data_IF_946020058709
#
_entry.id   IF_946020058709
#
_cell.length_a   1.000
_cell.length_b   1.000
_cell.length_c   1.000
_cell.angle_alpha   90.00
_cell.angle_beta   90.00
_cell.angle_gamma   90.00
#
_symmetry.space_group_name_H-M   'P 1'
#
loop_
_entity.id
_entity.type
_entity.pdbx_description
1 polymer ?
#
# COMPACT_ATOMS: atom_id res chain seq x y z
N UNK A 1 -9.45 -7.88 -18.63
CA UNK A 1 -8.95 -6.13 -18.77
C UNK A 1 -7.73 -5.78 -17.96
N UNK A 2 -7.28 -4.68 -18.27
CA UNK A 2 -5.90 -3.83 -18.41
C UNK A 2 -6.08 -4.00 -16.93
N UNK A 3 -6.86 -3.99 -15.64
CA UNK A 3 -6.74 -2.84 -14.25
C UNK A 3 -7.05 -4.25 -13.28
N UNK A 4 -7.43 -5.24 -14.58
CA UNK A 4 -7.91 -6.87 -13.52
C UNK A 4 -6.57 -7.50 -12.47
N UNK A 5 -5.31 -7.53 -13.08
CA UNK A 5 -4.65 -7.53 -12.33
C UNK A 5 -4.40 -6.73 -10.65
N UNK A 6 -4.30 -5.35 -11.02
CA UNK A 6 -4.26 -4.43 -9.78
C UNK A 6 -5.46 -4.72 -9.15
N UNK A 7 -6.72 -5.00 -9.98
CA UNK A 7 -7.64 -5.38 -8.88
C UNK A 7 -7.82 -6.49 -8.01
N UNK A 8 -6.94 -7.47 -8.38
CA UNK A 8 -7.13 -9.10 -7.92
C UNK A 8 -6.20 -8.70 -6.69
N UNK A 9 -4.68 -8.03 -6.76
CA UNK A 9 -3.79 -7.68 -5.85
C UNK A 9 -4.45 -6.69 -4.51
N UNK A 10 -5.37 -5.73 -5.02
CA UNK A 10 -6.20 -4.78 -3.71
C UNK A 10 -7.20 -5.92 -3.11
N UNK A 11 -7.56 -6.62 -3.53
CA UNK A 11 -8.61 -7.91 -3.06
C UNK A 11 -7.81 -8.60 -2.07
N UNK A 12 -6.70 -9.36 -2.72
CA UNK A 12 -5.97 -10.39 -1.79
C UNK A 12 -5.56 -9.40 -0.48
N UNK A 13 -4.65 -8.02 -0.84
CA UNK A 13 -4.49 -7.72 0.01
C UNK A 13 -5.46 -7.11 1.18
N UNK A 14 -6.62 -6.74 0.74
CA UNK A 14 -7.45 -5.96 1.43
C UNK A 14 -8.24 -7.22 2.48
N UNK A 15 -8.04 -8.26 2.06
CA UNK A 15 -8.90 -9.51 2.64
C UNK A 15 -7.98 -9.34 4.15
N UNK A 16 -6.47 -9.17 3.91
CA UNK A 16 -5.70 -9.67 5.05
C UNK A 16 -6.48 -8.25 6.23
N UNK A 17 -6.74 -7.30 5.91
CA UNK A 17 -7.44 -6.30 6.73
C UNK A 17 -8.79 -6.42 7.13
N UNK A 18 -9.47 -7.99 6.68
CA UNK A 18 -11.08 -7.77 6.84
C UNK A 18 -12.18 -7.38 5.88
N UNK A 19 -11.44 -6.66 4.66
CA UNK A 19 -12.01 -5.70 4.29
C UNK A 19 -12.00 -6.52 2.90
N UNK A 20 -13.74 -6.34 2.34
CA UNK A 20 -14.30 -6.99 1.32
C UNK A 20 -14.05 -5.55 0.06
N UNK A 21 -13.35 -5.74 -1.15
CA UNK A 21 -12.97 -4.67 -1.95
C UNK A 21 -14.27 -4.44 -2.57
N UNK A 22 -14.69 -3.33 -3.33
CA UNK A 22 -15.84 -2.89 -3.78
C UNK A 22 -15.61 -1.20 -4.46
N UNK A 23 -16.29 -1.28 -5.52
CA UNK A 23 -15.86 0.21 -6.11
C UNK A 23 -15.91 1.34 -5.19
N UNK A 24 -17.43 1.04 -4.30
CA UNK A 24 -17.41 2.56 -3.18
C UNK A 24 -16.05 2.57 -2.71
N UNK A 25 -15.59 1.69 -1.64
CA UNK A 25 -14.84 1.72 -0.80
C UNK A 25 -13.34 2.05 -1.85
N UNK A 26 -13.38 1.52 -3.06
CA UNK A 26 -11.81 2.28 -3.64
C UNK A 26 -12.25 3.62 -3.82
N UNK A 27 -13.71 4.03 -4.22
CA UNK A 27 -13.81 5.61 -4.59
C UNK A 27 -13.79 6.45 -3.50
N UNK A 28 -14.34 6.25 -2.29
CA UNK A 28 -14.92 6.59 -1.12
C UNK A 28 -13.79 6.33 0.26
N UNK A 29 -12.77 5.69 0.18
CA UNK A 29 -12.09 5.09 0.89
C UNK A 29 -12.84 5.03 2.76
N UNK A 30 -12.29 4.56 3.39
CA UNK A 30 -12.62 4.25 4.99
C UNK A 30 -12.54 5.59 6.09
N UNK A 31 -13.73 6.06 6.25
CA UNK A 31 -13.73 7.11 7.40
C UNK A 31 -12.58 6.82 8.38
N UNK A 32 -11.78 8.10 8.88
CA UNK A 32 -10.78 7.67 9.65
C UNK A 32 -11.86 7.51 11.25
N UNK A 33 -11.66 6.22 11.72
CA UNK A 33 -12.26 6.15 13.04
C UNK A 33 -11.33 5.81 14.43
N UNK A 34 -11.79 6.55 15.75
CA UNK A 34 -10.36 6.46 16.43
C UNK A 34 -9.58 5.25 16.82
N UNK A 35 -10.43 3.85 17.33
CA UNK A 35 -9.64 2.81 17.45
C UNK A 35 -8.93 2.07 16.43
N UNK A 36 -9.29 2.11 15.51
CA UNK A 36 -9.16 1.87 13.89
C UNK A 36 -7.53 2.89 12.83
N UNK A 37 -7.40 3.74 13.67
CA UNK A 37 -7.29 4.77 12.60
C UNK A 37 -6.30 4.59 12.00
N UNK A 38 -5.08 3.82 12.60
CA UNK A 38 -3.71 3.64 12.14
C UNK A 38 -4.03 2.76 10.53
N UNK A 39 -5.12 1.49 11.00
CA UNK A 39 -5.46 0.42 10.09
C UNK A 39 -6.44 1.18 8.94
N UNK A 40 -7.19 2.16 8.93
CA UNK A 40 -8.00 2.85 8.07
C UNK A 40 -6.99 4.09 7.35
N UNK A 41 -6.17 4.80 7.81
CA UNK A 41 -4.98 5.24 7.02
C UNK A 41 -3.88 4.35 6.09
N UNK A 42 -3.67 3.13 6.50
CA UNK A 42 -2.85 2.33 5.96
C UNK A 42 -3.83 1.72 4.76
N UNK A 43 -4.91 1.50 4.69
CA UNK A 43 -5.89 0.74 3.76
C UNK A 43 -6.50 2.07 2.88
N UNK A 44 -6.42 3.82 3.22
CA UNK A 44 -6.74 4.83 2.39
C UNK A 44 -5.59 5.08 1.52
N UNK A 45 -4.20 4.68 2.14
CA UNK A 45 -2.69 4.60 1.63
C UNK A 45 -3.03 3.71 0.58
N UNK A 46 -2.85 2.68 0.48
CA UNK A 46 -2.88 1.67 -0.23
C UNK A 46 -3.69 2.24 -1.45
N UNK A 47 -5.33 2.58 -1.52
CA UNK A 47 -6.10 2.90 -2.38
C UNK A 47 -5.71 4.45 -3.57
N UNK A 48 -5.35 5.02 -2.04
CA UNK A 48 -4.67 6.15 -3.42
C UNK A 48 -3.18 5.95 -3.91
N UNK A 49 -2.21 4.96 -3.47
CA UNK A 49 -1.60 4.42 -4.14
C UNK A 49 -1.98 3.46 -5.52
N UNK A 50 -3.21 3.03 -5.41
CA UNK A 50 -3.51 2.03 -6.47
C UNK A 50 -3.70 3.20 -7.38
N UNK A 51 -4.83 4.21 -7.18
CA UNK A 51 -5.00 5.48 -7.82
C UNK A 51 -4.67 5.74 -8.79
N UNK A 52 -3.02 6.29 -7.99
CA UNK A 52 -2.04 7.04 -8.56
C UNK A 52 -1.09 5.95 -9.69
N UNK A 53 -1.32 4.44 -9.53
CA UNK A 53 -1.04 3.77 -10.40
C UNK A 53 -1.35 3.59 -11.24
N UNK A 54 -2.66 3.92 -11.52
CA UNK A 54 -4.03 3.81 -12.38
C UNK A 54 -3.29 4.70 -13.28
N UNK A 55 -3.46 6.07 -13.01
CA UNK A 55 -3.07 7.15 -13.98
C UNK A 55 -1.73 7.37 -14.35
N UNK A 56 -0.58 7.03 -13.36
CA UNK A 56 0.46 7.12 -13.99
C UNK A 56 0.99 6.20 -15.33
N UNK A 57 0.08 5.30 -15.34
CA UNK A 57 0.95 3.88 -15.87
C UNK A 57 -0.47 4.07 -17.15
N UNK A 58 -1.06 5.22 -17.22
CA UNK A 58 -2.08 6.02 -18.24
C UNK A 58 -1.64 6.96 -19.01
N UNK A 59 -0.91 7.59 -18.04
CA UNK A 59 -0.40 8.72 -18.69
C UNK A 59 0.87 8.15 -19.63
N UNK A 60 1.75 7.48 -18.80
CA UNK A 60 2.82 6.62 -19.81
C UNK A 60 2.22 6.33 -21.10
N UNK A 61 1.42 5.44 -21.24
CA UNK A 61 1.05 4.80 -22.11
C UNK A 61 0.33 5.71 -23.52
N UNK A 62 -0.28 7.09 -23.11
CA UNK A 62 -0.66 7.89 -23.87
C UNK A 62 0.80 8.39 -24.43
N UNK A 63 1.37 8.73 -23.50
CA UNK A 63 2.79 9.17 -24.05
C UNK A 63 3.87 8.57 -25.21
N UNK A 64 4.14 7.58 -24.82
CA UNK A 64 5.03 6.51 -25.02
C UNK A 64 4.65 5.65 -25.95
N UNK A 65 3.31 5.16 -25.71
CA UNK A 65 2.79 4.10 -26.36
C UNK A 65 3.12 2.66 -26.15
N UNK A 66 3.71 2.81 -24.59
CA UNK A 66 4.09 1.92 -23.81
C UNK A 66 3.13 1.39 -22.53
N UNK A 67 3.15 -0.01 -22.55
CA UNK A 67 2.60 -1.37 -21.42
C UNK A 67 3.24 -0.87 -20.45
N UNK A 68 2.68 -0.51 -19.15
CA UNK A 68 3.52 -0.52 -17.92
C UNK A 68 2.38 -1.23 -17.21
N UNK A 69 2.82 -2.24 -16.74
CA UNK A 69 2.11 -3.23 -15.55
C UNK A 69 1.95 -1.85 -14.59
N UNK A 70 0.41 -2.10 -14.17
CA UNK A 70 -0.31 -1.19 -13.12
C UNK A 70 -0.54 -1.84 -11.35
N UNK A 71 0.19 -3.05 -11.85
CA UNK A 71 0.20 -3.98 -10.65
C UNK A 71 1.29 -4.13 -9.85
N UNK A 72 2.58 -4.19 -10.63
CA UNK A 72 4.11 -3.89 -10.93
C UNK A 72 4.52 -2.33 -10.35
N UNK A 73 3.83 -1.44 -11.05
CA UNK A 73 3.67 -0.14 -10.34
C UNK A 73 3.11 0.16 -8.98
N UNK A 74 1.95 -0.44 -8.32
CA UNK A 74 1.57 -0.68 -7.28
C UNK A 74 2.45 -0.62 -6.14
N UNK A 75 2.82 -1.89 -6.60
CA UNK A 75 3.67 -2.50 -5.53
C UNK A 75 4.85 -2.31 -5.35
N UNK A 76 5.87 -1.83 -6.21
CA UNK A 76 6.45 -0.66 -5.94
C UNK A 76 6.55 0.53 -5.53
N UNK A 77 6.04 0.74 -5.80
CA UNK A 77 5.46 2.37 -4.98
C UNK A 77 5.11 1.77 -3.25
N UNK A 78 4.22 0.75 -2.64
CA UNK A 78 4.53 0.36 -1.60
C UNK A 78 5.21 0.32 -0.97
N UNK A 79 6.26 -0.84 -1.53
CA UNK A 79 7.37 -0.95 -0.89
C UNK A 79 8.14 0.29 -1.36
N UNK A 80 8.54 0.78 -1.87
CA UNK A 80 9.27 2.69 -1.61
C UNK A 80 8.89 2.96 -0.50
N UNK A 81 7.40 3.64 -0.40
CA UNK A 81 6.63 3.91 0.78
C UNK A 81 7.33 3.66 2.41
N UNK A 82 7.09 1.98 1.76
CA UNK A 82 7.47 1.56 3.34
C UNK A 82 9.08 1.72 3.62
N UNK A 83 9.78 1.49 2.52
CA UNK A 83 11.48 1.33 2.99
C UNK A 83 11.70 3.12 3.67
N UNK A 84 11.12 4.06 2.59
CA UNK A 84 11.21 5.25 2.77
C UNK A 84 10.95 5.70 4.29
N UNK A 85 9.95 5.55 5.30
CA UNK A 85 9.08 5.44 6.29
C UNK A 85 10.32 4.52 7.41
N UNK A 86 10.57 3.67 6.88
CA UNK A 86 11.07 2.68 7.63
C UNK A 86 12.66 3.44 7.87
N UNK A 87 13.43 4.18 6.96
CA UNK A 87 14.57 4.70 7.23
C UNK A 87 14.51 6.27 7.87
N UNK A 88 13.35 6.89 7.67
CA UNK A 88 13.04 7.78 8.27
C UNK A 88 12.78 6.88 9.89
N UNK A 89 12.20 6.04 10.77
CA UNK A 89 12.00 5.46 11.91
C UNK A 89 13.04 5.15 12.53
N UNK A 90 14.21 4.61 11.62
CA UNK A 90 15.42 4.21 12.24
C UNK A 90 16.17 5.17 12.51
N UNK A 91 16.22 6.27 11.29
CA UNK A 91 16.86 7.90 11.75
C UNK A 91 17.08 8.56 12.92
N UNK A 92 14.98 8.51 13.25
CA UNK A 92 14.54 9.61 14.44
C UNK A 92 14.41 8.21 15.85
N UNK A 93 15.11 7.27 15.77
CA UNK A 93 14.86 6.18 17.23
C UNK A 93 13.16 6.23 17.11
N UNK A 94 12.37 6.26 15.93
CA UNK A 94 10.92 5.80 16.14
C UNK A 94 10.56 4.75 15.73
N UNK A 95 11.18 3.64 15.52
CA UNK A 95 11.15 1.87 15.07
C UNK A 95 9.36 1.54 15.98
N UNK A 96 9.39 1.64 16.67
CA UNK A 96 7.91 1.18 17.51
C UNK A 96 6.44 1.57 17.05
N UNK A 97 6.80 3.32 16.52
CA UNK A 97 5.79 3.99 16.05
C UNK A 97 5.64 3.52 14.22
N UNK A 98 6.79 3.02 14.28
CA UNK A 98 6.43 2.64 12.46
C UNK A 98 6.16 1.42 12.38
N UNK A 99 6.35 0.25 13.87
CA UNK A 99 5.74 -0.99 13.60
C UNK A 99 4.15 -0.84 13.72
N UNK A 100 3.99 0.44 14.86
CA UNK A 100 2.64 0.09 15.13
C UNK A 100 1.73 1.31 13.59
N UNK A 101 2.06 1.39 12.75
CA UNK A 101 1.24 2.32 11.70
C UNK A 101 1.59 1.15 10.50
N UNK A 102 2.88 0.50 9.75
CA UNK A 102 2.83 0.00 8.84
C UNK A 102 3.54 -1.93 9.01
N UNK A 103 3.74 -2.18 10.00
CA UNK A 103 3.80 -3.13 10.68
C UNK A 103 2.49 -4.24 10.76
N UNK A 104 1.42 -3.34 10.73
CA UNK A 104 0.02 -4.20 11.23
C UNK A 104 0.16 -5.48 10.40
N UNK A 105 -0.08 -6.28 11.60
CA UNK A 105 -0.03 -7.57 11.64
C UNK A 105 0.71 -8.61 10.03
N UNK A 106 1.73 -7.75 10.00
CA UNK A 106 2.89 -8.45 9.13
C UNK A 106 2.47 -8.53 7.83
N UNK A 107 1.32 -7.70 7.11
CA UNK A 107 0.43 -8.13 5.87
C UNK A 107 1.24 -7.23 4.74
N UNK A 108 1.53 -5.97 5.27
CA UNK A 108 2.74 -5.64 3.77
C UNK A 108 4.27 -5.63 4.05
N UNK A 109 4.89 -5.34 5.45
CA UNK A 109 5.83 -6.18 6.13
C UNK A 109 6.28 -6.20 7.63
N UNK A 110 7.20 -6.52 7.94
CA UNK A 110 7.60 -6.81 9.18
C UNK A 110 9.50 -6.62 9.72
N UNK A 111 9.34 -5.76 10.77
CA UNK A 111 10.83 -5.59 11.40
C UNK A 111 11.38 -6.87 12.21
N UNK A 112 12.68 -7.61 11.80
CA UNK A 112 13.20 -8.81 12.51
C UNK A 112 13.71 -8.21 13.98
N UNK A 113 13.99 -9.05 14.99
CA UNK A 113 14.47 -8.65 16.07
C UNK A 113 15.91 -8.03 15.90
N UNK A 114 16.93 -8.14 14.85
CA UNK A 114 17.79 -7.43 14.54
C UNK A 114 17.80 -6.21 13.93
N UNK A 115 16.65 -5.82 14.01
CA UNK A 115 15.95 -4.54 13.17
C UNK A 115 16.02 -4.22 12.01
N UNK A 116 15.91 -5.49 10.87
CA UNK A 116 15.94 -5.10 9.73
C UNK A 116 14.80 -5.37 9.26
N UNK A 117 14.32 -4.50 7.91
CA UNK A 117 12.75 -4.72 7.38
C UNK A 117 12.32 -5.52 6.38
N UNK A 118 11.42 -6.27 6.13
CA UNK A 118 11.29 -7.18 5.74
C UNK A 118 10.12 -7.03 4.94
N UNK A 119 9.88 -7.39 3.51
CA UNK A 119 9.02 -7.11 2.70
C UNK A 119 7.80 -8.21 2.37
N UNK A 120 6.70 -7.93 2.64
CA UNK A 120 5.68 -9.05 2.53
C UNK A 120 5.35 -9.08 1.11
N UNK A 121 4.69 -8.10 0.30
CA UNK A 121 3.88 -7.42 -0.95
C UNK A 121 4.81 -7.32 -1.87
#
# INVERSE_FOLDING_TARGET
>A
ARLQPLFRLLFDILLHFWLHFSPHLFIYALPLRGPTKSWDLLVNLLLALAKLAIYKTRVRRLADGGSCDCGAYFQSSVRSRIWAEFLWAVSTGSLDTFEEQWALSGVLCSVSPSGSLCLTL
#
